data_IF_413199221021
#
_entry.id   IF_413199221021
#
_cell.length_a   1.000
_cell.length_b   1.000
_cell.length_c   1.000
_cell.angle_alpha   90.00
_cell.angle_beta   90.00
_cell.angle_gamma   90.00
#
_symmetry.space_group_name_H-M   'P 1'
#
loop_
_entity.id
_entity.type
_entity.pdbx_description
1 polymer ?
#
# COMPACT_ATOMS: atom_id res chain seq x y z
N UNK A 1 -5.77 -19.47 -20.43
CA UNK A 1 -4.18 -19.06 -21.22
C UNK A 1 -4.06 -17.51 -20.32
N UNK A 2 -3.22 -17.76 -19.88
CA UNK A 2 -2.79 -16.32 -19.14
C UNK A 2 -2.29 -15.76 -19.97
N UNK A 3 -2.66 -14.15 -20.16
CA UNK A 3 -2.86 -13.29 -21.40
C UNK A 3 -0.90 -12.84 -20.54
N UNK A 4 -0.70 -12.28 -21.74
CA UNK A 4 0.60 -11.42 -21.84
C UNK A 4 0.96 -10.17 -20.92
N UNK A 5 -0.22 -9.76 -20.21
CA UNK A 5 -0.63 -8.97 -18.50
C UNK A 5 -0.24 -9.34 -17.65
N UNK A 6 -1.33 -10.93 -17.44
CA UNK A 6 -0.80 -11.62 -16.22
C UNK A 6 0.24 -12.18 -15.88
N UNK A 7 1.20 -12.58 -17.00
CA UNK A 7 2.42 -13.40 -17.03
C UNK A 7 3.25 -11.77 -16.29
N UNK A 8 3.36 -10.66 -17.15
CA UNK A 8 3.76 -9.31 -16.62
C UNK A 8 3.79 -9.00 -14.98
N UNK A 9 2.50 -9.32 -14.89
CA UNK A 9 2.19 -8.94 -13.66
C UNK A 9 2.52 -10.01 -12.30
N UNK A 10 3.11 -11.33 -12.81
CA UNK A 10 2.95 -12.31 -11.75
C UNK A 10 5.02 -11.66 -11.81
N UNK A 11 5.68 -11.24 -12.86
CA UNK A 11 6.86 -10.57 -12.34
C UNK A 11 6.86 -9.79 -11.29
N UNK A 12 6.05 -9.01 -11.35
CA UNK A 12 6.65 -7.73 -9.84
C UNK A 12 6.57 -8.87 -8.48
N UNK A 13 6.01 -9.74 -8.59
CA UNK A 13 6.42 -10.80 -7.57
C UNK A 13 7.58 -11.64 -7.18
N UNK A 14 8.37 -11.67 -8.42
CA UNK A 14 9.56 -12.02 -8.30
C UNK A 14 11.21 -11.92 -7.60
N UNK A 15 11.50 -13.02 -7.65
CA UNK A 15 12.75 -13.09 -6.19
C UNK A 15 13.92 -12.27 -7.23
N UNK A 16 13.98 -11.93 -8.60
CA UNK A 16 15.02 -11.42 -9.03
C UNK A 16 14.56 -9.77 -9.30
N UNK A 17 15.61 -8.88 -8.66
CA UNK A 17 15.55 -7.51 -8.90
C UNK A 17 15.46 -7.14 -10.03
N UNK A 18 16.10 -7.26 -10.78
CA UNK A 18 16.22 -7.17 -12.38
C UNK A 18 14.68 -7.41 -13.20
N UNK A 19 14.62 -8.47 -13.05
CA UNK A 19 13.09 -8.80 -12.92
C UNK A 19 11.86 -7.66 -12.73
N UNK A 20 11.79 -7.38 -11.22
CA UNK A 20 11.22 -6.82 -11.12
C UNK A 20 11.41 -5.53 -11.42
N UNK A 21 12.10 -4.77 -11.73
CA UNK A 21 12.96 -3.67 -11.93
C UNK A 21 11.78 -3.38 -13.16
N UNK A 22 12.47 -4.41 -13.97
CA UNK A 22 11.62 -4.16 -15.84
C UNK A 22 10.11 -4.57 -15.68
N UNK A 23 9.59 -5.25 -14.93
CA UNK A 23 8.34 -5.27 -14.37
C UNK A 23 7.36 -4.30 -13.87
N UNK A 24 7.97 -3.73 -13.10
CA UNK A 24 7.95 -2.35 -12.57
C UNK A 24 7.54 -1.11 -13.65
N UNK A 25 8.42 -1.31 -14.24
CA UNK A 25 8.71 0.23 -15.19
C UNK A 25 7.81 -0.18 -16.64
N UNK A 26 7.72 -1.27 -16.87
CA UNK A 26 6.70 -1.64 -18.14
C UNK A 26 5.33 -1.18 -16.73
N UNK A 27 4.90 -1.46 -16.18
CA UNK A 27 3.45 -1.34 -15.44
C UNK A 27 3.44 0.41 -15.54
N UNK A 28 4.31 0.80 -14.78
CA UNK A 28 4.65 2.81 -14.79
C UNK A 28 4.10 3.25 -15.92
N UNK A 29 4.70 2.57 -17.13
CA UNK A 29 4.42 3.31 -18.80
C UNK A 29 2.88 2.61 -18.98
N UNK A 30 2.65 1.61 -18.87
CA UNK A 30 0.96 1.33 -18.95
C UNK A 30 0.07 2.04 -18.83
N UNK A 31 0.84 2.87 -17.02
CA UNK A 31 0.07 3.65 -16.56
C UNK A 31 -0.64 5.13 -16.63
N UNK A 32 0.51 5.01 -17.73
CA UNK A 32 0.67 6.84 -18.40
C UNK A 32 -0.19 6.87 -19.62
N UNK A 33 -1.14 5.87 -20.09
CA UNK A 33 -2.10 5.49 -20.77
C UNK A 33 -3.25 4.95 -21.20
N UNK A 34 -4.11 5.88 -21.71
CA UNK A 34 -5.81 5.07 -21.31
C UNK A 34 -5.95 3.98 -21.78
N UNK A 35 -5.78 3.18 -22.81
CA UNK A 35 -5.48 1.83 -22.94
C UNK A 35 -4.88 0.96 -22.19
N UNK A 36 -4.06 1.04 -21.57
CA UNK A 36 -2.99 0.40 -20.34
C UNK A 36 -3.60 0.66 -19.07
N UNK A 37 -4.44 1.70 -18.83
CA UNK A 37 -5.16 1.94 -17.66
C UNK A 37 -6.28 1.00 -18.01
N UNK A 38 -7.40 1.00 -19.23
CA UNK A 38 -8.20 0.19 -19.40
C UNK A 38 -8.01 -1.26 -19.10
N UNK A 39 -7.08 -1.86 -19.84
CA UNK A 39 -6.39 -2.74 -19.18
C UNK A 39 -6.10 -4.02 -18.05
N UNK A 40 -5.15 -2.51 -16.77
CA UNK A 40 -5.04 -2.61 -15.23
C UNK A 40 -6.31 -2.71 -14.74
N UNK A 41 -7.01 -2.10 -15.37
CA UNK A 41 -8.87 -2.26 -14.46
C UNK A 41 -9.37 -3.77 -14.15
N UNK A 42 -9.01 -4.58 -15.43
CA UNK A 42 -9.34 -6.06 -14.76
C UNK A 42 -8.49 -6.60 -14.22
N UNK A 43 -7.34 -6.32 -14.00
CA UNK A 43 -6.27 -6.98 -12.96
C UNK A 43 -6.23 -6.01 -11.71
N UNK A 44 -6.69 -5.46 -11.27
CA UNK A 44 -7.07 -4.43 -10.17
C UNK A 44 -6.70 -5.31 -9.04
N UNK A 45 -7.02 -6.52 -8.94
CA UNK A 45 -7.28 -6.79 -7.38
C UNK A 45 -5.75 -7.78 -7.41
N UNK A 46 -4.65 -8.14 -8.52
CA UNK A 46 -3.34 -8.39 -8.48
C UNK A 46 -2.94 -6.72 -8.36
N UNK A 47 -2.62 -6.25 -9.35
CA UNK A 47 -2.43 -5.44 -9.38
C UNK A 47 -1.78 -4.04 -8.16
N UNK A 48 -2.56 -3.51 -7.57
CA UNK A 48 -2.62 -3.08 -6.36
C UNK A 48 -1.97 -3.76 -5.14
N UNK A 49 -2.63 -4.68 -4.96
CA UNK A 49 -1.46 -5.46 -3.95
C UNK A 49 0.01 -5.58 -3.67
N UNK A 50 0.62 -5.67 -5.47
CA UNK A 50 1.77 -6.54 -5.68
C UNK A 50 2.58 -4.60 -5.91
N UNK A 51 2.06 -3.83 -6.41
CA UNK A 51 2.59 -2.09 -6.53
C UNK A 51 2.57 -1.73 -4.99
N UNK A 52 2.00 -2.15 -3.94
CA UNK A 52 2.10 -1.55 -3.04
C UNK A 52 2.72 -2.67 -1.72
N UNK A 53 2.65 -3.78 -2.42
CA UNK A 53 4.29 -4.41 -1.27
C UNK A 53 5.85 -4.06 -2.45
N UNK A 54 5.81 -3.52 -3.12
CA UNK A 54 7.13 -3.16 -3.91
C UNK A 54 7.31 -1.67 -3.45
N UNK A 55 6.32 -0.74 -2.81
CA UNK A 55 6.68 0.27 -2.02
C UNK A 55 7.52 0.16 -0.43
N UNK A 56 8.00 -0.85 -0.08
CA UNK A 56 9.10 -1.59 1.18
C UNK A 56 10.36 -1.95 0.26
N UNK A 57 10.42 -1.99 -0.97
CA UNK A 57 11.74 -2.62 -1.69
C UNK A 57 12.68 -1.05 -1.55
N UNK A 58 13.68 -1.49 -2.27
CA UNK A 58 14.57 -0.14 -2.32
C UNK A 58 14.17 0.80 -3.63
N UNK A 59 14.78 1.94 -3.55
CA UNK A 59 14.32 3.45 -4.44
C UNK A 59 14.76 3.38 -5.71
N UNK A 60 14.46 2.57 -6.37
CA UNK A 60 15.14 1.86 -7.93
C UNK A 60 13.75 1.41 -8.36
N UNK A 61 13.08 0.27 -7.62
CA UNK A 61 11.78 -0.06 -7.25
C UNK A 61 10.45 0.60 -6.74
N UNK A 62 10.60 0.84 -5.12
CA UNK A 62 9.79 1.64 -4.79
C UNK A 62 9.31 3.39 -5.53
N UNK A 63 10.24 4.04 -6.44
CA UNK A 63 9.74 4.87 -7.18
C UNK A 63 8.79 4.95 -8.22
N UNK A 64 9.42 3.61 -9.00
CA UNK A 64 7.93 3.45 -10.45
C UNK A 64 6.84 2.63 -9.97
N UNK A 65 7.11 2.22 -8.87
CA UNK A 65 5.80 1.44 -8.01
C UNK A 65 4.44 2.97 -7.45
N UNK A 66 5.36 3.67 -6.74
CA UNK A 66 4.90 4.54 -6.34
C UNK A 66 4.12 5.51 -6.96
N UNK A 67 4.65 5.97 -8.73
CA UNK A 67 4.47 6.35 -9.83
C UNK A 67 3.61 5.84 -10.46
N UNK A 68 3.29 4.23 -10.53
CA UNK A 68 2.25 4.14 -10.77
C UNK A 68 0.97 3.93 -10.45
N UNK A 69 1.19 3.56 -8.88
CA UNK A 69 0.16 4.08 -8.54
C UNK A 69 -0.65 5.36 -7.92
N UNK A 70 0.16 6.62 -8.06
CA UNK A 70 -0.57 7.76 -8.11
C UNK A 70 -1.38 7.95 -9.70
N UNK A 71 -0.89 7.37 -10.85
CA UNK A 71 -1.54 7.18 -12.23
C UNK A 71 -2.86 6.16 -11.76
N UNK A 72 -2.80 5.18 -11.13
CA UNK A 72 -3.81 4.26 -11.14
C UNK A 72 -4.97 5.10 -10.43
N UNK A 73 -4.64 5.84 -8.97
CA UNK A 73 -5.58 6.83 -8.84
C UNK A 73 -5.89 7.87 -9.11
N UNK A 74 -5.95 8.10 -10.20
CA UNK A 74 -6.11 9.56 -10.77
C UNK A 74 -7.40 9.45 -11.88
N UNK A 75 -7.34 7.82 -12.17
CA UNK A 75 -8.69 7.61 -12.96
C UNK A 75 -9.52 6.76 -12.08
N UNK A 76 -10.69 7.60 -12.39
CA UNK A 76 -12.12 7.38 -11.14
C UNK A 76 -12.58 5.63 -11.00
N UNK A 77 -12.51 5.28 -11.91
CA UNK A 77 -12.76 3.61 -11.94
C UNK A 77 -11.49 2.53 -10.90
N UNK A 78 -10.66 3.03 -11.46
CA UNK A 78 -9.89 2.49 -10.52
C UNK A 78 -9.45 3.03 -9.32
N UNK A 79 -9.86 4.30 -9.06
CA UNK A 79 -9.39 4.78 -7.64
C UNK A 79 -11.19 4.56 -6.44
N UNK A 80 -11.56 3.92 -7.08
CA UNK A 80 -13.35 3.74 -6.46
C UNK A 80 -12.29 1.80 -5.92
N UNK A 81 -11.90 1.10 -7.26
CA UNK A 81 -11.52 -0.23 -7.15
C UNK A 81 -10.56 -0.10 -5.82
N UNK A 82 -9.33 0.65 -5.98
CA UNK A 82 -8.53 0.57 -4.77
C UNK A 82 -8.87 0.62 -3.72
N UNK A 83 -9.73 2.32 -3.13
CA UNK A 83 -10.87 1.84 -1.80
C UNK A 83 -11.51 0.86 -1.76
N UNK A 84 -11.98 0.08 -2.45
CA UNK A 84 -12.53 -1.26 -2.21
C UNK A 84 -11.69 -2.42 -1.62
N UNK A 85 -10.41 -2.51 -2.67
CA UNK A 85 -9.85 -3.19 -2.05
C UNK A 85 -9.10 -3.63 -0.95
N UNK A 86 -8.90 -1.84 -0.23
CA UNK A 86 -8.37 -1.51 1.16
C UNK A 86 -9.31 -1.98 2.24
N UNK A 87 -10.36 -1.38 2.02
CA UNK A 87 -11.79 -1.68 2.97
C UNK A 87 -12.02 -2.94 3.11
N UNK A 88 -11.84 -4.00 2.74
CA UNK A 88 -12.43 -5.13 2.57
C UNK A 88 -11.64 -5.89 3.73
N UNK A 89 -10.01 -5.87 4.35
CA UNK A 89 -9.52 -6.18 5.36
C UNK A 89 -10.45 -5.20 6.35
N UNK A 90 -10.51 -3.82 6.67
CA UNK A 90 -10.86 -2.91 7.53
C UNK A 90 -12.02 -3.67 8.23
N UNK A 91 -12.87 -4.23 7.99
CA UNK A 91 -13.68 -5.06 8.70
C UNK A 91 -13.67 -5.91 9.34
N UNK A 92 -12.65 -6.97 9.29
CA UNK A 92 -12.09 -7.69 10.07
C UNK A 92 -11.11 -7.25 11.38
N UNK A 93 -10.14 -6.22 10.32
CA UNK A 93 -9.54 -5.87 11.11
C UNK A 93 -10.03 -4.70 12.42
N UNK A 94 -11.46 -3.89 12.49
CA UNK A 94 -11.90 -3.24 13.45
C UNK A 94 -12.76 -4.71 14.27
N UNK A 95 -12.92 -5.42 14.08
CA UNK A 95 -13.53 -6.52 14.87
C UNK A 95 -12.78 -6.72 15.65
N UNK A 96 -11.35 -7.17 15.70
CA UNK A 96 -10.76 -7.38 16.50
C UNK A 96 -9.59 -6.90 17.54
N UNK A 97 -10.20 -5.32 17.25
CA UNK A 97 -10.19 -4.61 18.27
C UNK A 97 -10.35 -4.49 19.57
N UNK A 98 -9.70 -4.11 21.02
CA UNK A 98 -10.26 -4.14 22.24
C UNK A 98 -11.18 -3.05 22.64
N UNK A 99 -12.40 -3.78 23.23
CA UNK A 99 -13.64 -2.59 23.22
C UNK A 99 -13.20 -1.58 24.61
N UNK A 100 -12.18 -1.88 25.30
CA UNK A 100 -11.95 -1.50 27.05
C UNK A 100 -10.34 -1.29 26.70
N UNK A 101 -9.42 0.02 26.93
CA UNK A 101 -8.09 0.42 26.55
C UNK A 101 -7.37 0.99 28.05
N UNK A 102 -6.52 0.87 28.07
CA UNK A 102 -6.07 1.58 29.46
C UNK A 102 -5.95 3.02 28.99
N UNK A 103 -6.21 4.04 30.30
CA UNK A 103 -6.55 5.21 30.26
C UNK A 103 -4.57 5.92 29.80
N UNK A 104 -3.39 5.20 30.36
CA UNK A 104 -2.04 4.96 29.95
C UNK A 104 -1.70 5.08 27.98
N UNK A 105 -2.20 3.73 27.48
CA UNK A 105 -2.21 3.54 26.52
C UNK A 105 -2.90 4.49 25.24
N UNK A 106 -4.26 5.05 26.28
CA UNK A 106 -4.63 6.19 25.22
C UNK A 106 -3.88 7.25 25.17
N UNK A 107 -3.05 7.63 26.26
CA UNK A 107 -2.41 8.57 26.33
C UNK A 107 -1.10 8.61 25.56
N UNK A 108 -0.75 7.17 25.55
CA UNK A 108 0.42 7.28 24.89
C UNK A 108 0.30 7.44 23.29
N UNK A 109 -1.08 7.24 22.76
CA UNK A 109 -1.55 6.85 21.76
C UNK A 109 -1.90 8.50 21.20
N UNK A 110 -2.36 9.08 22.10
CA UNK A 110 -2.91 10.48 21.65
C UNK A 110 -1.54 11.78 21.46
N UNK A 111 -0.27 11.17 22.28
CA UNK A 111 0.96 12.05 21.92
C UNK A 111 1.55 11.61 20.63
N UNK A 112 1.60 10.41 20.23
CA UNK A 112 1.94 9.77 18.73
C UNK A 112 0.80 10.67 17.50
N UNK A 113 -0.61 10.54 18.13
CA UNK A 113 -1.37 11.49 16.88
C UNK A 113 -0.49 12.81 16.95
N UNK A 114 -0.03 13.31 17.97
CA UNK A 114 0.54 14.89 17.98
C UNK A 114 1.33 15.27 17.21
N UNK A 115 2.64 14.04 17.41
CA UNK A 115 3.52 13.96 16.39
C UNK A 115 3.65 13.55 15.34
N UNK A 116 2.50 12.87 14.82
CA UNK A 116 1.87 12.63 12.99
C UNK A 116 1.44 13.70 12.71
N UNK A 117 1.01 14.48 13.09
CA UNK A 117 0.47 15.93 12.73
C UNK A 117 1.61 17.10 12.74
N UNK A 118 2.90 17.12 13.91
CA UNK A 118 3.93 17.81 14.16
C UNK A 118 4.73 17.27 12.66
N UNK A 119 5.06 16.03 12.41
CA UNK A 119 5.81 15.71 11.10
C UNK A 119 5.74 15.72 10.09
N UNK A 120 4.20 15.75 9.91
CA UNK A 120 3.46 16.58 8.77
C UNK A 120 4.21 17.92 8.08
N UNK A 121 3.59 18.62 9.31
CA UNK A 121 3.72 20.10 8.89
C UNK A 121 5.49 20.88 9.23
N UNK A 122 6.83 19.82 9.42
CA UNK A 122 7.69 19.66 9.50
C UNK A 122 8.09 19.34 8.18
N UNK A 123 7.77 18.41 7.30
CA UNK A 123 7.71 17.57 6.27
C UNK A 123 9.12 16.38 6.78
N UNK A 124 9.29 16.22 8.72
CA UNK A 124 9.95 15.10 8.86
C UNK A 124 9.46 14.04 8.23
N UNK A 125 9.60 13.18 7.57
CA UNK A 125 9.27 12.00 7.35
C UNK A 125 9.99 10.32 8.33
N UNK A 126 10.74 10.87 8.97
CA UNK A 126 11.71 9.65 10.20
C UNK A 126 10.47 10.12 10.99
N UNK A 127 10.47 11.15 11.68
CA UNK A 127 9.49 11.15 12.85
C UNK A 127 8.18 10.79 12.58
N UNK A 128 7.40 11.15 10.98
CA UNK A 128 6.58 10.55 10.93
C UNK A 128 6.10 9.06 10.62
N UNK A 129 7.11 7.97 10.18
CA UNK A 129 7.63 6.99 10.17
C UNK A 129 7.13 6.22 11.40
N UNK A 130 8.43 6.77 12.70
CA UNK A 130 8.52 6.65 13.85
C UNK A 130 7.04 6.54 14.93
N UNK A 131 6.49 7.62 14.18
CA UNK A 131 5.04 8.18 14.94
C UNK A 131 4.04 6.83 14.49
N UNK A 132 3.84 6.64 13.47
CA UNK A 132 3.14 5.54 12.60
C UNK A 132 3.04 4.14 12.98
N UNK A 133 4.85 4.02 13.99
CA UNK A 133 5.20 2.32 14.15
C UNK A 133 5.17 2.08 15.62
N UNK A 134 4.83 2.83 16.15
CA UNK A 134 4.98 3.18 17.44
C UNK A 134 3.27 3.00 18.57
N UNK A 135 2.07 2.77 17.67
CA UNK A 135 1.10 2.84 17.52
C UNK A 135 0.91 1.01 18.73
N UNK A 136 0.20 1.03 20.20
CA UNK A 136 -0.31 0.24 21.39
C UNK A 136 -1.44 -0.51 21.30
N UNK A 137 -2.09 0.28 20.50
CA UNK A 137 -3.46 0.05 21.04
C UNK A 137 -4.05 -0.54 19.12
N UNK A 138 -3.39 -0.35 17.73
CA UNK A 138 -4.51 -0.66 16.74
C UNK A 138 -3.42 -2.02 16.05
N UNK A 139 -2.78 -1.13 15.76
CA UNK A 139 -1.60 -2.39 14.93
C UNK A 139 -1.38 -3.60 15.63
N UNK A 140 -0.94 -4.13 17.00
CA UNK A 140 -0.34 -4.78 17.73
C UNK A 140 -1.46 -5.95 17.53
N UNK A 141 -3.13 -5.31 17.60
CA UNK A 141 -3.74 -6.51 17.53
C UNK A 141 -4.33 -6.49 15.77
N UNK A 142 -4.24 -5.93 15.10
CA UNK A 142 -4.44 -6.01 13.17
C UNK A 142 -3.36 -6.64 12.98
N UNK A 143 -1.81 -6.84 13.54
CA UNK A 143 -0.82 -7.63 13.04
C UNK A 143 -0.98 -9.16 12.24
N UNK A 144 -2.06 -9.89 13.33
CA UNK A 144 -1.80 -11.14 12.43
C UNK A 144 -2.65 -11.77 11.55
N UNK A 145 -3.66 -10.29 11.22
CA UNK A 145 -4.64 -10.43 10.03
C UNK A 145 -3.54 -9.70 8.93
N UNK A 146 -2.91 -8.96 8.82
CA UNK A 146 -1.99 -8.01 8.07
C UNK A 146 -0.70 -8.90 7.35
N UNK A 147 -0.78 -10.33 8.04
CA UNK A 147 0.26 -11.03 7.27
C UNK A 147 -0.03 -12.00 6.27
N UNK A 148 -0.98 -11.34 5.23
CA UNK A 148 -0.94 -11.64 3.68
C UNK A 148 -0.61 -10.97 2.29
N UNK A 149 0.08 -9.85 3.06
CA UNK A 149 0.77 -9.11 1.86
C UNK A 149 2.67 -9.72 1.92
N UNK A 150 2.87 -10.60 1.54
CA UNK A 150 4.36 -11.56 0.47
C UNK A 150 4.09 -12.33 0.57
#
# INVERSE_FOLDING_TARGET
MATELEELLQFLSFPSLQVKKGAVDIVRDLTGSEDGLQALTYYSQIVFPSLSCLLAENKEISEPAAQALVNLSENSELSIKMIEYEYSPTKKMRAVLPTEISMKEHIWNSSQAGALVASVLQGDLRVLGKAMSLDKIVEPKRKRLATRCC
#
